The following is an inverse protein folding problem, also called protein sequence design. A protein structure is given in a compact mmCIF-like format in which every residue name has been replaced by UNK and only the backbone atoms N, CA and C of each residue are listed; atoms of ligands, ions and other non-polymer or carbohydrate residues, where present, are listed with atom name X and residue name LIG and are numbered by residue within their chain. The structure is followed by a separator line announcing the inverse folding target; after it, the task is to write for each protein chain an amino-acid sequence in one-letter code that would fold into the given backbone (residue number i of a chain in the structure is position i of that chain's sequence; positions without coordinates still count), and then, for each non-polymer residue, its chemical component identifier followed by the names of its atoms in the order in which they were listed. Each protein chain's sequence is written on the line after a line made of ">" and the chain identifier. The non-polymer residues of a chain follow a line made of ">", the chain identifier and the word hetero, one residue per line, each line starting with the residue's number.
data_IF_535328641768
#
_entry.id   IF_535328641768
#
_cell.length_a   1.000
_cell.length_b   1.000
_cell.length_c   1.000
_cell.angle_alpha   90.00
_cell.angle_beta   90.00
_cell.angle_gamma   90.00
#
_symmetry.space_group_name_H-M   'P 1'
#
loop_
_entity.id
_entity.type
_entity.pdbx_description
1 polymer ?
#
# COMPACT_ATOMS: atom_id res chain seq x y z
N UNK A 1 -1.06 -1.55 41.89
CA UNK A 1 0.59 -0.99 41.66
C UNK A 1 0.69 -1.35 40.27
N UNK A 2 -0.68 -1.12 39.24
CA UNK A 2 -0.01 -1.11 37.91
C UNK A 2 0.27 -0.14 36.52
N UNK A 3 0.41 1.25 36.88
CA UNK A 3 0.68 2.23 36.02
C UNK A 3 0.10 2.37 34.39
N UNK A 4 -1.36 2.25 35.15
CA UNK A 4 -2.39 2.12 34.13
C UNK A 4 -2.68 3.17 33.17
N UNK A 5 -1.82 4.05 33.61
CA UNK A 5 -2.02 5.09 32.77
C UNK A 5 -1.37 5.96 32.00
N UNK A 6 -0.45 4.68 31.50
CA UNK A 6 0.97 4.83 30.74
C UNK A 6 0.83 4.06 29.65
N UNK A 7 -0.69 3.23 29.65
CA UNK A 7 -1.44 2.13 28.78
C UNK A 7 -1.92 3.28 27.34
N UNK A 8 -2.42 4.23 27.60
CA UNK A 8 -2.72 4.97 26.36
C UNK A 8 -1.28 6.05 25.68
N UNK A 9 -0.48 5.70 26.25
CA UNK A 9 0.65 6.47 25.73
C UNK A 9 1.72 5.33 25.27
N UNK A 10 1.66 3.77 25.64
CA UNK A 10 2.21 3.06 24.71
C UNK A 10 1.06 2.81 23.45
N UNK A 11 0.07 2.69 23.50
CA UNK A 11 -0.70 2.32 22.33
C UNK A 11 -0.73 3.41 21.09
N UNK A 12 -0.79 4.96 21.54
CA UNK A 12 -0.54 6.18 20.82
C UNK A 12 0.97 5.94 19.97
N UNK A 13 2.33 5.81 20.92
CA UNK A 13 3.35 5.70 19.96
C UNK A 13 3.55 4.31 19.32
N UNK A 14 2.96 3.33 19.46
CA UNK A 14 2.92 1.95 18.98
C UNK A 14 2.23 2.17 17.26
N UNK A 15 0.99 2.48 17.88
CA UNK A 15 0.24 2.82 16.48
C UNK A 15 0.62 4.02 15.43
N UNK A 16 1.47 5.46 16.15
CA UNK A 16 2.12 5.85 15.28
C UNK A 16 3.28 5.36 14.67
N UNK A 17 3.98 4.85 15.01
CA UNK A 17 5.38 3.62 14.45
C UNK A 17 4.44 2.53 12.82
N UNK A 18 3.43 1.93 13.18
CA UNK A 18 3.23 0.85 12.68
C UNK A 18 2.14 1.62 11.60
N UNK A 19 1.27 2.41 11.75
CA UNK A 19 0.39 3.23 11.12
C UNK A 19 1.31 3.77 9.36
N UNK A 20 2.55 4.13 9.48
CA UNK A 20 3.01 4.39 8.59
C UNK A 20 4.18 3.23 7.94
N UNK A 21 4.55 2.43 9.07
CA UNK A 21 5.52 1.18 8.77
C UNK A 21 4.22 0.53 7.19
N UNK A 22 3.20 1.01 7.23
CA UNK A 22 2.29 0.32 6.13
C UNK A 22 2.93 0.64 4.48
N UNK A 23 3.86 1.45 4.68
CA UNK A 23 4.68 1.54 3.56
C UNK A 23 5.12 0.25 2.56
N UNK A 24 5.14 -1.14 3.51
CA UNK A 24 5.53 -2.15 3.53
C UNK A 24 4.39 -2.58 1.87
N UNK A 25 3.42 -2.27 1.71
CA UNK A 25 2.05 -2.46 1.06
C UNK A 25 2.35 -1.97 -0.18
N UNK A 26 3.47 -1.05 -0.12
CA UNK A 26 3.59 0.18 -1.84
C UNK A 26 4.39 -1.10 -2.46
N UNK A 27 5.43 -1.63 -2.02
CA UNK A 27 6.25 -2.70 -2.37
C UNK A 27 5.06 -4.04 -3.05
N UNK A 28 4.23 -4.30 -2.07
CA UNK A 28 3.29 -5.33 -2.85
C UNK A 28 2.53 -4.82 -3.47
N UNK A 29 1.89 -3.45 -3.95
CA UNK A 29 1.42 -2.89 -4.77
C UNK A 29 2.03 -2.86 -6.14
N UNK A 30 3.49 -2.68 -5.96
CA UNK A 30 5.01 -2.66 -7.21
C UNK A 30 4.87 -3.91 -7.73
N UNK A 31 4.85 -5.32 -7.29
CA UNK A 31 4.27 -6.49 -7.76
C UNK A 31 3.11 -6.36 -8.42
N UNK A 32 1.56 -6.33 -7.75
CA UNK A 32 0.13 -6.52 -8.91
C UNK A 32 0.39 -5.40 -9.55
N UNK A 33 1.32 -4.32 -9.51
CA UNK A 33 1.72 -3.31 -10.96
C UNK A 33 2.35 -4.60 -12.13
N UNK A 34 3.00 -5.20 -11.24
CA UNK A 34 4.22 -6.11 -12.61
C UNK A 34 3.40 -6.69 -12.76
N UNK A 35 2.81 -7.39 -12.20
CA UNK A 35 1.91 -8.26 -13.08
C UNK A 35 0.28 -8.11 -13.56
N UNK A 36 0.21 -7.03 -13.20
CA UNK A 36 -0.79 -6.69 -14.43
C UNK A 36 -0.42 -6.29 -15.26
N UNK A 37 1.15 -5.47 -15.57
CA UNK A 37 1.64 -5.50 -16.83
C UNK A 37 1.66 -6.42 -17.70
N UNK A 38 1.98 -7.71 -16.98
CA UNK A 38 2.53 -8.67 -17.94
C UNK A 38 1.30 -9.66 -17.85
N UNK A 39 0.40 -9.03 -17.73
CA UNK A 39 -0.76 -10.35 -18.18
C UNK A 39 -1.42 -9.72 -19.56
N UNK A 40 -1.43 -8.14 -19.31
CA UNK A 40 -1.78 -7.41 -20.69
C UNK A 40 -0.91 -7.79 -21.46
N UNK A 41 0.56 -7.86 -21.37
CA UNK A 41 1.45 -8.29 -22.50
C UNK A 41 1.26 -9.76 -22.97
N UNK A 42 0.91 -10.78 -22.19
CA UNK A 42 0.18 -11.83 -22.48
C UNK A 42 -1.04 -12.06 -23.45
N UNK A 43 -1.57 -11.26 -23.53
CA UNK A 43 -3.34 -10.88 -23.94
C UNK A 43 -3.00 -10.34 -25.17
N UNK A 44 -1.34 -9.49 -25.39
CA UNK A 44 -1.18 -9.27 -26.94
C UNK A 44 -1.76 -7.85 -26.67
N UNK A 45 -1.99 -7.03 -25.69
CA UNK A 45 -3.07 -5.94 -26.06
C UNK A 45 -2.22 -4.59 -24.84
N UNK A 46 -0.49 -4.90 -24.47
CA UNK A 46 -0.01 -3.59 -23.51
C UNK A 46 0.07 -2.31 -23.85
N UNK A 47 -0.15 -2.36 -25.28
CA UNK A 47 -0.03 -0.31 -25.78
C UNK A 47 -1.43 0.50 -25.68
N UNK A 48 -3.07 -0.54 -25.22
CA UNK A 48 -3.99 0.24 -25.53
C UNK A 48 -4.05 1.29 -24.27
N UNK A 49 -4.64 2.62 -24.44
CA UNK A 49 -5.19 3.88 -24.02
C UNK A 49 -5.61 3.35 -22.28
N UNK A 50 -6.46 2.65 -22.37
CA UNK A 50 -7.08 2.43 -21.36
C UNK A 50 -6.34 1.60 -20.02
N UNK A 51 -5.68 0.57 -20.32
CA UNK A 51 -4.67 0.00 -19.77
C UNK A 51 -3.84 1.06 -19.26
N UNK A 52 -2.68 1.51 -19.84
CA UNK A 52 -1.92 2.47 -19.94
C UNK A 52 -2.26 3.49 -18.49
N UNK A 53 -3.49 4.10 -18.71
CA UNK A 53 -4.16 5.22 -17.57
C UNK A 53 -4.09 4.16 -16.35
N UNK A 54 -5.03 3.14 -16.71
CA UNK A 54 -4.97 2.30 -15.35
C UNK A 54 -3.64 2.20 -14.30
N UNK A 55 -2.78 1.51 -15.34
CA UNK A 55 -1.36 1.03 -14.85
C UNK A 55 -0.81 2.80 -14.18
N UNK A 56 -0.93 3.47 -14.55
CA UNK A 56 -0.19 4.75 -14.48
C UNK A 56 -1.54 5.39 -13.19
N UNK A 57 -2.62 4.75 -13.15
CA UNK A 57 -3.59 5.19 -11.83
C UNK A 57 -2.95 4.26 -10.49
N UNK A 58 -2.67 3.31 -10.97
CA UNK A 58 -2.21 2.28 -9.91
C UNK A 58 -1.04 2.84 -9.50
N UNK A 59 0.12 3.04 -10.22
CA UNK A 59 1.19 3.60 -9.93
C UNK A 59 1.26 4.81 -8.75
N UNK A 60 0.41 6.00 -9.55
CA UNK A 60 0.03 7.22 -8.56
C UNK A 60 -0.87 6.63 -6.88
N UNK A 61 -1.64 6.19 -6.85
CA UNK A 61 -2.14 5.48 -5.61
C UNK A 61 -1.46 4.73 -5.00
N UNK A 62 -0.24 4.21 -5.28
CA UNK A 62 0.76 3.32 -4.76
C UNK A 62 1.90 4.41 -4.22
N UNK A 63 2.42 5.38 -5.04
CA UNK A 63 2.87 5.89 -4.91
C UNK A 63 2.68 6.86 -3.67
N UNK A 64 1.29 7.37 -3.60
CA UNK A 64 0.52 8.60 -2.25
C UNK A 64 0.82 8.17 -1.50
N UNK A 65 0.05 6.18 -0.99
CA UNK A 65 0.68 5.53 0.19
C UNK A 65 2.52 6.03 0.22
N UNK A 66 3.32 5.47 -0.33
CA UNK A 66 4.91 5.68 -0.18
C UNK A 66 4.94 6.93 0.08
N UNK A 67 4.66 7.98 -0.10
CA UNK A 67 5.06 9.29 0.15
C UNK A 67 4.20 10.09 1.02
N UNK A 68 3.16 9.52 1.79
CA UNK A 68 2.27 9.74 2.97
C UNK A 68 3.86 9.36 4.25
N UNK A 69 3.88 7.84 4.02
CA UNK A 69 4.60 6.96 4.81
C UNK A 69 5.80 7.48 5.43
N UNK A 70 6.90 7.89 3.67
CA UNK A 70 8.06 8.38 4.27
C UNK A 70 8.07 9.82 4.51
N UNK A 71 7.07 10.57 4.59
CA UNK A 71 6.96 12.27 4.91
C UNK A 71 6.63 11.96 6.68
N UNK A 72 5.81 11.40 6.91
CA UNK A 72 5.70 10.61 8.78
C UNK A 72 7.02 10.38 9.34
N UNK A 73 8.20 9.95 8.46
CA UNK A 73 9.35 9.37 9.13
C UNK A 73 10.37 10.75 8.86
N UNK A 74 10.58 11.53 7.54
CA UNK A 74 11.49 12.47 7.61
C UNK A 74 10.98 13.81 8.86
N UNK A 75 9.56 13.78 8.97
CA UNK A 75 8.80 15.10 10.35
C UNK A 75 9.24 14.13 11.72
N UNK A 76 10.48 12.68 11.66
CA UNK A 76 10.36 12.33 12.87
C UNK A 76 10.74 13.64 14.12
N UNK A 77 10.47 13.35 15.50
CA UNK A 77 11.28 14.35 16.39
C UNK A 77 11.77 13.24 17.17
N UNK A 78 13.16 13.74 17.89
CA UNK A 78 13.37 13.11 18.76
C UNK A 78 13.04 12.94 20.90
N UNK A 79 12.66 12.39 21.31
CA UNK A 79 11.77 11.93 22.23
C UNK A 79 12.66 12.33 23.39
N UNK A 80 12.57 11.85 25.23
CA UNK A 80 12.91 12.50 26.12
C UNK A 80 14.48 11.32 26.45
N UNK A 81 13.64 10.11 26.20
CA UNK A 81 14.42 8.43 25.68
C UNK A 81 15.40 8.58 24.67
N UNK A 82 15.91 9.44 23.87
CA UNK A 82 16.74 9.83 22.68
C UNK A 82 16.12 8.93 21.23
N UNK A 83 15.00 8.12 21.26
CA UNK A 83 14.38 7.31 20.49
C UNK A 83 14.02 8.70 19.76
N UNK A 84 13.95 8.39 18.18
CA UNK A 84 13.02 9.35 17.39
C UNK A 84 11.93 8.90 16.95
N UNK A 85 11.05 9.26 17.14
CA UNK A 85 9.43 9.22 16.65
C UNK A 85 9.05 10.18 15.23
N UNK A 86 8.49 9.20 14.55
CA UNK A 86 7.92 9.63 13.27
C UNK A 86 6.42 10.70 13.91
N UNK A 87 6.12 11.73 12.72
CA UNK A 87 5.00 12.72 12.83
C UNK A 87 3.67 11.66 12.82
N UNK A 88 3.04 11.81 13.61
CA UNK A 88 1.77 11.15 14.46
C UNK A 88 0.69 11.66 13.22
N UNK A 89 0.51 12.82 12.72
CA UNK A 89 -0.41 13.06 11.85
C UNK A 89 -0.63 12.47 10.67
N UNK A 90 1.17 12.69 10.05
CA UNK A 90 1.00 12.13 8.63
C UNK A 90 1.48 10.32 8.79
N UNK A 91 1.60 9.71 9.75
CA UNK A 91 1.28 8.56 9.61
C UNK A 91 -0.40 7.94 9.77
N UNK A 92 -1.46 8.92 10.63
CA UNK A 92 -2.49 8.68 10.47
C UNK A 92 -3.58 8.65 9.05
N UNK A 93 -2.65 9.91 8.01
CA UNK A 93 -3.22 10.18 6.86
C UNK A 93 -2.57 9.25 6.00
N UNK A 94 -1.30 8.64 5.78
CA UNK A 94 -0.56 7.38 5.51
C UNK A 94 -1.31 5.88 5.56
N UNK A 95 -1.47 5.55 6.36
CA UNK A 95 -2.69 4.43 7.09
C UNK A 95 -3.88 4.61 6.91
N UNK A 96 -4.77 5.63 6.73
CA UNK A 96 -5.93 6.11 6.06
C UNK A 96 -6.10 5.71 4.87
N UNK A 97 -5.22 5.81 3.83
CA UNK A 97 -4.57 6.47 2.38
C UNK A 97 -4.80 4.52 2.07
N UNK A 98 -4.09 3.72 3.00
CA UNK A 98 -3.68 2.15 2.86
C UNK A 98 -4.68 1.72 2.78
N UNK A 99 -6.26 1.95 3.94
CA UNK A 99 -7.55 1.41 3.99
C UNK A 99 -8.28 2.05 2.66
N UNK A 100 -7.84 2.01 1.59
CA UNK A 100 -8.87 2.49 0.67
C UNK A 100 -7.78 2.22 -0.86
N UNK A 101 -6.63 2.30 -1.07
CA UNK A 101 -6.49 2.25 -2.32
C UNK A 101 -5.82 1.28 -2.81
N UNK A 102 -5.34 0.32 -1.99
CA UNK A 102 -5.13 -1.22 -2.16
C UNK A 102 -6.41 -1.90 -2.53
N UNK A 103 -7.69 -1.73 -2.50
CA UNK A 103 -8.66 -2.45 -3.14
C UNK A 103 -8.79 -1.45 -4.42
N UNK A 104 -8.62 -0.36 -4.97
CA UNK A 104 -8.75 0.25 -5.82
C UNK A 104 -7.56 -0.33 -6.94
N UNK A 105 -6.59 -0.37 -6.66
CA UNK A 105 -5.45 -0.69 -7.44
C UNK A 105 -5.73 -2.50 -7.91
N UNK A 106 -6.43 -3.32 -6.31
CA UNK A 106 -6.61 -4.33 -6.95
C UNK A 106 -8.29 -4.57 -7.55
N UNK A 107 -8.94 -3.75 -7.72
CA UNK A 107 -9.75 -3.65 -8.47
C UNK A 107 -9.58 -3.64 -10.39
N UNK A 108 -8.25 -2.74 -10.44
CA UNK A 108 -7.69 -2.18 -12.08
C UNK A 108 -6.90 -3.80 -12.56
N UNK A 109 -5.94 -4.42 -10.99
CA UNK A 109 -5.72 -5.46 -11.77
C UNK A 109 -6.77 -6.39 -12.59
N UNK A 110 -7.99 -7.18 -11.53
CA UNK A 110 -8.76 -7.88 -12.28
C UNK A 110 -9.47 -7.69 -13.90
N UNK A 111 -9.49 -5.88 -13.67
CA UNK A 111 -9.98 -5.59 -14.96
C UNK A 111 -8.99 -5.53 -16.19
N UNK A 112 -7.90 -5.52 -16.11
CA UNK A 112 -6.33 -5.96 -16.83
C UNK A 112 -6.49 -7.26 -16.95
N UNK A 113 -6.59 -7.99 -15.95
CA UNK A 113 -6.52 -9.16 -16.08
C UNK A 113 -7.39 -10.23 -17.22
N UNK A 114 -9.03 -9.72 -17.18
CA UNK A 114 -10.01 -10.75 -17.74
C UNK A 114 -10.45 -11.75 -16.89
N UNK A 115 -11.18 -12.44 -17.34
CA UNK A 115 -11.96 -13.33 -16.67
C UNK A 115 -11.54 -14.75 -16.13
N UNK A 116 -10.38 -15.13 -17.14
CA UNK A 116 -9.58 -16.19 -17.04
C UNK A 116 -9.10 -16.40 -15.47
N UNK A 117 -8.57 -15.33 -14.81
CA UNK A 117 -7.98 -15.14 -13.43
C UNK A 117 -8.90 -15.28 -12.28
N UNK A 118 -10.24 -15.75 -12.66
CA UNK A 118 -10.99 -16.40 -11.68
C UNK A 118 -11.62 -17.82 -12.49
N UNK A 119 -11.29 -18.22 -13.30
CA UNK A 119 -12.14 -19.33 -14.36
C UNK A 119 -11.04 -20.45 -14.94
N UNK A 120 -9.69 -20.02 -14.82
CA UNK A 120 -8.40 -20.96 -14.97
C UNK A 120 -8.85 -22.39 -14.02
N UNK A 121 -8.51 -23.48 -15.13
CA UNK A 121 -8.68 -24.85 -14.43
C UNK A 121 -8.15 -25.17 -13.59
N UNK A 122 -7.87 -26.06 -12.73
CA UNK A 122 -6.66 -26.65 -11.78
C UNK A 122 -5.63 -26.98 -12.72
N UNK A 123 -4.05 -26.97 -12.13
CA UNK A 123 -3.34 -27.36 -12.89
C UNK A 123 -3.25 -28.62 -13.04
N UNK A 124 -3.90 -29.77 -12.46
CA UNK A 124 -4.09 -30.79 -13.06
C UNK A 124 -5.07 -31.29 -14.38
N UNK A 125 -5.77 -30.29 -14.68
CA UNK A 125 -5.81 -30.59 -15.95
C UNK A 125 -5.31 -29.34 -17.47
N UNK A 126 -4.50 -29.08 -17.17
CA UNK A 126 -3.39 -28.09 -18.18
C UNK A 126 -3.06 -29.20 -18.77
#
# INVERSE_FOLDING_TARGET
>A
DGEYEFASMLIERFTCYHRRSYVCKTGVGDVLIGAAASIADYNGVPKVSHIKDKLVEMTHLNETIYGTGIASSYQSQKMKSGVWQNDEMLANVCKHNVTRFPYQIGRFAQDIAGGLMVTLPSEAEF
#
